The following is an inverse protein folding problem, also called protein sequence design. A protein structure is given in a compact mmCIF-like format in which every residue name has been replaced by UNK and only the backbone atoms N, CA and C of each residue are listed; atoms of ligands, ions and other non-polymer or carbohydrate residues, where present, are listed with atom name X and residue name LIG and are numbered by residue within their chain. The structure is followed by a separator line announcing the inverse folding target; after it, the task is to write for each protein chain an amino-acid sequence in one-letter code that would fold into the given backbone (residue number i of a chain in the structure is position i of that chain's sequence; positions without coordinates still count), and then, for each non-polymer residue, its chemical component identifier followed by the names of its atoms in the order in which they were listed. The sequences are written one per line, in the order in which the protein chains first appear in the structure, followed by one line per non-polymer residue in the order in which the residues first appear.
data_IF_641718801591
#
_entry.id   IF_641718801591
#
_cell.length_a   1.000
_cell.length_b   1.000
_cell.length_c   1.000
_cell.angle_alpha   90.00
_cell.angle_beta   90.00
_cell.angle_gamma   90.00
#
_symmetry.space_group_name_H-M   'P 1'
#
loop_
_entity.id
_entity.type
_entity.pdbx_description
1 polymer ?
#
# COMPACT_ATOMS: atom_id res chain seq x y z
N UNK A 1 19.03 -9.82 9.80
CA UNK A 1 20.19 -10.45 8.93
C UNK A 1 19.58 -9.07 7.43
N UNK A 2 21.05 -8.33 7.96
CA UNK A 2 21.19 -7.64 7.80
C UNK A 2 22.01 -7.41 6.12
N UNK A 3 21.14 -7.10 5.22
CA UNK A 3 21.38 -6.73 3.71
C UNK A 3 22.06 -5.39 3.73
N UNK A 4 23.54 -5.51 3.50
CA UNK A 4 24.37 -3.91 3.99
C UNK A 4 24.13 -3.92 2.61
N UNK A 5 23.72 -2.37 1.97
CA UNK A 5 23.59 -1.79 1.12
C UNK A 5 25.32 -1.89 0.47
N UNK A 6 24.95 -2.39 -0.87
CA UNK A 6 26.30 -2.34 -1.58
C UNK A 6 26.90 -0.99 -0.81
N UNK A 7 28.36 -0.59 -0.65
CA UNK A 7 28.74 0.26 -1.00
C UNK A 7 28.35 1.05 -1.94
N UNK A 8 28.84 3.03 -2.15
CA UNK A 8 28.76 3.76 -3.20
C UNK A 8 29.92 3.39 -3.79
N UNK A 9 29.70 2.73 -5.00
CA UNK A 9 31.64 2.61 -5.67
C UNK A 9 31.89 4.23 -5.51
N UNK A 10 32.75 3.95 -4.22
CA UNK A 10 34.17 4.38 -4.06
C UNK A 10 34.47 3.73 -5.15
N UNK A 11 34.51 4.39 -6.23
CA UNK A 11 36.12 4.15 -7.04
C UNK A 11 37.47 4.18 -6.08
N UNK A 12 38.25 3.39 -6.41
CA UNK A 12 39.49 3.12 -5.17
C UNK A 12 39.87 4.90 -5.52
N UNK A 13 39.88 5.42 -4.87
CA UNK A 13 40.71 7.11 -4.44
C UNK A 13 41.16 7.24 -5.43
N UNK A 14 41.30 7.13 -6.74
CA UNK A 14 42.53 7.49 -7.50
C UNK A 14 43.46 8.41 -6.71
N UNK A 15 44.64 7.66 -7.47
CA UNK A 15 46.20 8.57 -6.57
C UNK A 15 45.69 10.14 -7.47
N UNK A 16 46.44 11.00 -6.55
CA UNK A 16 45.95 12.67 -7.27
C UNK A 16 46.73 12.49 -8.86
N UNK A 17 47.52 12.08 -9.09
CA UNK A 17 47.93 11.90 -10.35
C UNK A 17 46.77 11.82 -11.12
N UNK A 18 46.44 10.39 -10.94
CA UNK A 18 45.33 10.25 -12.49
C UNK A 18 44.40 11.25 -11.76
N UNK A 19 43.97 11.35 -11.17
CA UNK A 19 42.90 12.41 -11.14
C UNK A 19 43.19 13.70 -11.95
N UNK A 20 44.55 14.28 -11.69
CA UNK A 20 44.76 14.91 -12.86
C UNK A 20 44.97 14.90 -14.24
N UNK A 21 44.82 13.98 -14.30
CA UNK A 21 45.22 13.12 -16.22
C UNK A 21 43.75 12.95 -16.65
N UNK A 22 42.90 12.86 -15.50
CA UNK A 22 41.72 12.83 -16.10
C UNK A 22 40.41 13.81 -15.64
N UNK A 23 40.47 14.66 -15.21
CA UNK A 23 40.09 16.23 -14.78
C UNK A 23 39.79 16.58 -16.34
N UNK A 24 40.71 16.47 -17.63
CA UNK A 24 40.18 17.60 -18.31
C UNK A 24 38.45 16.70 -19.04
N UNK A 25 38.68 15.60 -18.84
CA UNK A 25 37.49 14.42 -18.99
C UNK A 25 36.44 15.09 -18.03
N UNK A 26 35.43 15.23 -18.92
CA UNK A 26 34.85 15.15 -20.01
C UNK A 26 35.01 16.77 -20.91
N UNK A 27 35.72 16.39 -22.05
CA UNK A 27 35.86 17.89 -23.04
C UNK A 27 34.78 18.57 -23.15
N UNK A 28 33.20 18.31 -23.26
CA UNK A 28 32.03 19.13 -23.43
C UNK A 28 31.26 18.66 -22.17
N UNK A 29 30.75 19.31 -21.54
CA UNK A 29 29.73 18.95 -20.66
C UNK A 29 28.20 19.94 -21.24
N UNK A 30 27.38 18.94 -21.60
CA UNK A 30 26.00 19.47 -22.25
C UNK A 30 25.56 20.46 -21.02
N UNK A 31 24.01 21.39 -20.94
CA UNK A 31 23.30 21.50 -20.00
C UNK A 31 22.57 20.19 -19.09
N UNK A 32 21.94 20.64 -17.95
CA UNK A 32 20.89 19.36 -17.70
C UNK A 32 19.76 20.06 -18.79
N UNK A 33 19.15 18.54 -18.95
CA UNK A 33 18.33 18.54 -19.85
C UNK A 33 17.31 19.03 -19.28
N UNK A 34 16.40 19.98 -19.67
CA UNK A 34 15.68 20.27 -18.70
C UNK A 34 13.84 19.79 -19.36
N UNK A 35 13.04 18.80 -18.29
CA UNK A 35 12.44 17.82 -18.71
C UNK A 35 11.15 19.58 -18.80
N UNK A 36 10.56 19.29 -19.82
CA UNK A 36 9.45 20.29 -20.32
C UNK A 36 8.26 20.62 -19.82
N UNK A 37 7.78 19.24 -18.61
CA UNK A 37 6.57 19.02 -17.70
C UNK A 37 7.06 18.33 -16.30
N UNK A 38 7.70 19.16 -15.86
CA UNK A 38 8.66 18.85 -14.75
C UNK A 38 7.34 19.42 -13.40
N UNK A 39 6.62 18.84 -12.67
CA UNK A 39 5.67 18.88 -11.21
C UNK A 39 6.88 19.29 -10.26
N UNK A 40 7.21 20.14 -9.62
CA UNK A 40 7.14 20.65 -8.17
C UNK A 40 6.44 20.13 -7.50
N UNK A 41 7.03 19.17 -6.19
CA UNK A 41 5.98 18.72 -5.21
C UNK A 41 5.92 19.73 -4.06
N UNK A 42 4.42 20.40 -4.46
CA UNK A 42 4.27 21.43 -3.05
C UNK A 42 4.00 21.02 -1.84
N UNK A 43 3.09 19.59 -1.83
CA UNK A 43 2.34 19.10 -0.83
C UNK A 43 2.94 17.78 -1.08
N UNK A 44 2.83 16.82 0.53
CA UNK A 44 3.00 15.55 0.40
C UNK A 44 1.93 14.67 -0.76
N UNK A 45 2.39 13.76 -1.58
CA UNK A 45 1.63 13.29 -2.77
C UNK A 45 2.02 11.97 -2.54
N UNK A 46 0.63 11.09 -2.15
CA UNK A 46 1.16 9.44 -2.20
C UNK A 46 0.26 9.07 -3.42
N UNK A 47 1.64 7.93 -3.88
CA UNK A 47 1.33 7.57 -4.62
C UNK A 47 0.52 5.72 -4.67
N UNK A 48 -0.18 5.45 -5.58
CA UNK A 48 -1.33 4.93 -5.02
C UNK A 48 -1.74 4.03 -6.66
N UNK A 49 -2.23 2.93 -6.04
CA UNK A 49 -3.02 2.23 -7.06
C UNK A 49 -4.22 2.78 -7.25
N UNK A 50 -4.67 2.62 -8.95
CA UNK A 50 -5.96 3.64 -9.52
C UNK A 50 -7.29 3.37 -8.46
N UNK A 51 -8.44 3.73 -7.96
CA UNK A 51 -9.49 3.42 -8.11
C UNK A 51 -10.75 3.01 -8.62
N UNK A 52 -11.24 2.03 -8.11
CA UNK A 52 -12.50 1.42 -8.71
C UNK A 52 -12.98 1.82 -9.50
N UNK A 53 -13.68 3.17 -9.02
CA UNK A 53 -14.91 3.53 -10.06
C UNK A 53 -14.15 4.58 -10.77
N UNK A 54 -13.40 4.68 -12.04
CA UNK A 54 -12.44 5.71 -13.26
C UNK A 54 -13.90 6.16 -14.06
N UNK A 55 -15.28 5.96 -13.83
CA UNK A 55 -16.14 6.10 -14.72
C UNK A 55 -15.84 7.88 -14.86
N UNK A 56 -16.63 8.62 -16.18
CA UNK A 56 -16.00 9.89 -16.10
C UNK A 56 -17.13 10.73 -15.52
N UNK A 57 -17.80 9.96 -15.42
CA UNK A 57 -19.43 10.66 -15.03
C UNK A 57 -19.82 11.06 -13.84
N UNK A 58 -18.86 10.36 -13.18
CA UNK A 58 -19.35 9.95 -11.19
C UNK A 58 -17.71 10.69 -10.40
N UNK A 59 -18.06 11.61 -9.13
CA UNK A 59 -17.30 12.71 -9.10
C UNK A 59 -16.13 11.53 -8.56
N UNK A 60 -15.19 11.63 -9.26
CA UNK A 60 -13.82 11.13 -9.01
C UNK A 60 -13.74 10.50 -7.66
N UNK A 61 -13.35 9.05 -7.58
CA UNK A 61 -13.03 8.74 -6.02
C UNK A 61 -11.67 8.81 -5.92
N UNK A 62 -11.00 9.01 -4.74
CA UNK A 62 -9.25 9.30 -4.61
C UNK A 62 -9.16 7.69 -4.01
N UNK A 63 -9.70 7.04 -3.50
CA UNK A 63 -9.68 5.56 -2.62
C UNK A 63 -8.89 4.75 -3.88
N UNK A 64 -7.82 4.08 -3.43
CA UNK A 64 -7.60 3.16 -4.07
C UNK A 64 -8.04 1.48 -4.10
N UNK A 65 -7.81 1.01 -5.03
CA UNK A 65 -8.99 -0.39 -5.06
C UNK A 65 -7.55 -1.27 -4.31
N UNK A 66 -6.74 -0.75 -3.82
CA UNK A 66 -5.35 -1.90 -3.18
C UNK A 66 -5.78 -2.00 -1.80
N UNK A 67 -5.54 -2.41 -0.64
CA UNK A 67 -5.66 -2.99 0.59
C UNK A 67 -4.30 -2.05 1.15
N UNK A 68 -3.16 -2.34 0.52
CA UNK A 68 -2.43 -1.78 1.44
C UNK A 68 -1.78 -0.09 0.77
N UNK A 69 -2.60 0.58 -0.32
CA UNK A 69 -2.56 2.10 -0.49
C UNK A 69 -4.19 2.63 0.28
N UNK A 70 -5.10 1.78 0.49
CA UNK A 70 -5.92 2.29 0.96
C UNK A 70 -5.68 2.27 2.87
N UNK A 71 -4.61 1.21 3.41
CA UNK A 71 -4.37 1.62 4.34
C UNK A 71 -3.63 2.84 5.03
N UNK A 72 -2.87 3.16 4.31
CA UNK A 72 -1.98 4.14 4.36
C UNK A 72 -2.43 5.09 3.86
N UNK A 73 -3.32 5.64 2.84
CA UNK A 73 -4.55 6.64 3.03
C UNK A 73 -5.39 6.72 4.51
N UNK A 74 -6.20 5.82 4.39
CA UNK A 74 -6.69 6.35 5.79
C UNK A 74 -5.61 6.50 6.80
N UNK A 75 -4.33 5.69 7.69
CA UNK A 75 -4.20 6.31 8.14
C UNK A 75 -3.85 7.70 8.36
N UNK A 76 -3.43 8.40 6.85
CA UNK A 76 -2.93 9.61 7.13
C UNK A 76 -4.11 10.45 7.72
N UNK A 77 -5.55 10.11 6.62
CA UNK A 77 -6.65 10.85 6.86
C UNK A 77 -6.78 10.90 8.31
N UNK A 78 -6.88 9.29 8.90
CA UNK A 78 -7.39 9.49 10.55
C UNK A 78 -6.54 10.02 10.89
N UNK A 79 -4.96 10.53 11.02
CA UNK A 79 -3.72 11.46 11.56
C UNK A 79 -4.12 12.81 11.46
N UNK A 80 -5.49 13.09 10.27
CA UNK A 80 -5.32 14.84 9.96
C UNK A 80 -4.48 15.40 9.41
N UNK A 81 -3.81 14.25 8.11
CA UNK A 81 -2.84 14.83 7.19
C UNK A 81 -4.18 14.57 6.11
N UNK A 82 -3.53 16.11 5.88
CA UNK A 82 -3.63 16.23 4.02
C UNK A 82 -2.96 15.95 3.10
N UNK A 83 -3.38 15.16 2.31
CA UNK A 83 -2.07 14.67 0.69
C UNK A 83 -3.07 15.22 -0.13
N UNK A 84 -2.54 15.03 -1.42
CA UNK A 84 -2.38 14.77 -2.36
C UNK A 84 -2.19 13.45 -2.85
N UNK A 85 -3.13 13.01 -4.25
CA UNK A 85 -3.02 11.47 -4.70
C UNK A 85 -2.93 11.36 -5.71
N UNK A 86 -1.73 10.38 -6.22
CA UNK A 86 -1.61 10.08 -7.82
C UNK A 86 -1.88 8.81 -8.57
N UNK A 87 -1.99 8.32 -9.39
CA UNK A 87 -2.36 7.30 -9.73
C UNK A 87 -1.79 6.98 -11.40
N UNK A 88 -0.76 7.77 -11.63
CA UNK A 88 -0.16 7.80 -13.38
C UNK A 88 1.06 7.27 -13.44
N UNK A 89 1.68 6.55 -12.17
CA UNK A 89 2.79 6.12 -12.21
C UNK A 89 2.12 4.50 -11.70
N UNK A 90 3.09 3.75 -12.47
CA UNK A 90 2.99 1.90 -12.63
C UNK A 90 3.93 1.50 -11.34
N UNK A 91 3.49 0.41 -10.38
CA UNK A 91 4.20 -0.15 -9.52
C UNK A 91 5.77 -0.19 -9.94
N UNK A 92 6.11 -0.61 -11.58
CA UNK A 92 7.56 -0.47 -11.20
C UNK A 92 8.38 0.26 -11.30
N UNK A 93 7.39 2.17 -11.30
CA UNK A 93 8.37 3.13 -11.23
C UNK A 93 8.13 3.89 -9.69
N UNK A 94 7.73 2.95 -8.61
CA UNK A 94 8.04 3.06 -7.56
C UNK A 94 8.97 2.22 -6.54
N UNK A 95 9.26 3.18 -5.43
CA UNK A 95 10.47 2.22 -4.24
C UNK A 95 10.41 0.81 -4.54
N UNK A 96 11.71 0.22 -4.74
CA UNK A 96 11.76 -1.11 -4.74
C UNK A 96 10.29 -1.92 -5.50
N UNK A 97 9.84 -0.87 -6.16
CA UNK A 97 8.69 -2.22 -7.45
C UNK A 97 7.22 -2.07 -7.29
N UNK A 98 6.83 -1.13 -5.61
CA UNK A 98 6.06 -1.45 -4.99
C UNK A 98 5.19 -0.14 -4.98
N UNK A 99 3.71 -0.06 -4.46
CA UNK A 99 3.01 0.71 -3.78
C UNK A 99 2.59 0.12 -2.90
N UNK A 100 2.01 1.78 -1.98
CA UNK A 100 2.54 3.07 -2.29
C UNK A 100 3.80 3.31 -2.00
N UNK A 101 3.92 4.19 -2.26
CA UNK A 101 5.14 5.49 -1.87
C UNK A 101 4.63 6.99 -1.71
N UNK A 102 4.58 7.35 -0.65
CA UNK A 102 4.67 8.78 -0.12
C UNK A 102 6.07 9.62 -0.87
N UNK A 103 5.72 10.76 -1.84
CA UNK A 103 6.51 11.83 -2.07
C UNK A 103 5.94 13.25 -1.40
N UNK A 104 7.68 13.58 -0.59
CA UNK A 104 6.98 14.35 0.39
C UNK A 104 7.68 15.99 0.02
N UNK A 105 7.95 17.27 0.12
CA UNK A 105 8.43 18.28 -0.45
C UNK A 105 9.82 18.28 0.51
N UNK A 106 11.13 18.61 -0.09
CA UNK A 106 12.24 18.36 0.37
C UNK A 106 12.94 19.84 0.01
N UNK A 107 13.83 20.76 0.87
CA UNK A 107 14.08 21.85 0.95
C UNK A 107 15.55 21.43 0.48
N UNK A 108 16.11 20.12 0.61
CA UNK A 108 17.18 19.86 0.32
C UNK A 108 17.82 19.68 -1.18
N UNK A 109 16.62 19.00 -1.63
CA UNK A 109 16.70 18.48 -3.01
C UNK A 109 16.67 20.05 -4.07
N UNK A 110 17.76 20.03 -4.56
CA UNK A 110 18.18 21.41 -5.61
C UNK A 110 16.85 21.63 -6.78
N UNK A 111 16.50 20.45 -7.24
CA UNK A 111 15.46 20.13 -8.03
C UNK A 111 14.12 19.38 -7.89
N UNK A 112 13.35 20.56 -6.69
CA UNK A 112 12.93 20.40 -6.15
C UNK A 112 11.61 19.03 -6.27
N UNK A 113 11.97 17.56 -6.56
CA UNK A 113 11.73 16.50 -6.70
C UNK A 113 10.55 16.17 -5.39
N UNK A 114 11.36 16.52 -4.17
CA UNK A 114 10.63 15.66 -3.14
C UNK A 114 11.92 14.90 -2.70
N UNK A 115 11.54 14.14 -1.39
CA UNK A 115 12.03 13.05 -1.01
C UNK A 115 10.83 11.82 -1.20
N UNK A 116 11.46 10.95 -1.77
CA UNK A 116 10.52 9.70 -1.81
C UNK A 116 10.27 8.48 -1.00
N UNK A 117 9.18 8.03 0.07
CA UNK A 117 9.33 6.94 0.92
C UNK A 117 8.60 6.29 0.82
N UNK A 118 9.29 4.95 0.60
CA UNK A 118 8.65 3.88 0.42
C UNK A 118 7.25 3.61 2.05
N UNK A 119 6.70 2.72 1.56
CA UNK A 119 5.71 2.00 2.79
C UNK A 119 5.79 2.25 4.29
N UNK A 120 7.14 1.70 4.80
CA UNK A 120 7.61 1.35 5.50
C UNK A 120 8.20 2.73 6.66
N UNK A 121 8.66 3.78 5.67
CA UNK A 121 8.45 4.86 6.40
C UNK A 121 7.27 5.82 6.48
N UNK A 122 6.59 5.59 5.84
CA UNK A 122 5.03 5.97 5.72
C UNK A 122 4.85 6.70 7.58
N UNK A 123 4.98 5.82 8.41
CA UNK A 123 4.52 5.63 9.83
C UNK A 123 5.89 6.81 10.47
N UNK A 124 6.97 7.02 10.26
CA UNK A 124 7.41 7.79 11.37
C UNK A 124 7.45 9.43 10.77
N UNK A 125 7.47 9.19 9.27
CA UNK A 125 6.82 10.29 8.81
C UNK A 125 5.76 11.23 9.20
N UNK A 126 4.50 9.96 9.46
CA UNK A 126 3.63 10.67 10.24
C UNK A 126 3.65 11.14 11.29
N UNK A 127 4.15 10.56 12.27
CA UNK A 127 4.30 10.40 14.06
C UNK A 127 5.08 12.05 13.87
N UNK A 128 6.27 12.82 12.49
CA UNK A 128 6.98 13.51 12.73
C UNK A 128 6.10 15.20 12.00
N UNK A 129 5.12 14.75 11.39
CA UNK A 129 4.42 15.74 10.25
C UNK A 129 2.94 16.17 10.89
N UNK A 130 2.63 14.94 11.75
CA UNK A 130 1.00 14.99 12.31
C UNK A 130 1.22 16.02 13.86
N UNK A 131 0.26 17.00 13.56
CA UNK A 131 0.51 18.33 14.75
C UNK A 131 0.05 17.67 15.98
N UNK A 132 -0.14 16.24 16.05
CA UNK A 132 -0.70 15.69 17.71
C UNK A 132 0.46 14.53 17.57
N UNK A 133 0.91 15.09 18.66
CA UNK A 133 1.87 14.00 19.66
C UNK A 133 0.79 12.55 20.27
N UNK A 134 0.20 11.48 19.64
CA UNK A 134 -0.40 10.77 20.15
C UNK A 134 0.45 10.44 21.00
N UNK A 135 0.17 10.32 22.05
CA UNK A 135 0.77 9.55 23.93
C UNK A 135 1.18 8.28 23.39
N UNK A 136 1.99 7.54 24.64
CA UNK A 136 2.51 6.68 24.04
C UNK A 136 2.02 5.38 23.79
N UNK A 137 0.54 5.43 23.82
CA UNK A 137 -0.39 4.56 23.25
C UNK A 137 -1.05 4.45 21.78
N UNK A 138 -0.74 5.66 21.42
CA UNK A 138 -0.99 5.73 19.77
C UNK A 138 -1.97 6.07 19.58
N UNK A 139 -3.29 6.35 20.46
CA UNK A 139 -4.55 6.08 20.57
C UNK A 139 -5.67 5.31 21.56
N UNK A 140 -4.53 4.36 21.98
CA UNK A 140 -5.34 3.26 22.20
C UNK A 140 -5.48 3.23 24.13
N UNK A 141 -6.98 2.93 24.79
CA UNK A 141 -6.93 2.92 26.37
C UNK A 141 -5.90 2.29 26.70
N UNK A 142 -5.71 1.18 26.42
CA UNK A 142 -4.58 1.03 27.53
C UNK A 142 -3.51 -0.35 26.76
N UNK A 143 -2.16 -0.99 27.42
CA UNK A 143 -1.60 -1.84 26.44
C UNK A 143 -2.10 -3.15 26.63
N UNK A 144 -2.68 -3.53 27.27
CA UNK A 144 -3.55 -4.30 26.64
C UNK A 144 -4.46 -4.46 25.49
N UNK A 145 -5.51 -3.54 25.33
CA UNK A 145 -5.80 -3.19 24.11
C UNK A 145 -4.65 -2.84 22.98
N UNK A 146 -3.98 -2.45 22.79
CA UNK A 146 -2.48 -2.56 22.24
C UNK A 146 -2.06 -3.93 21.81
N UNK A 147 -2.06 -4.97 22.74
CA UNK A 147 -1.73 -6.25 22.49
C UNK A 147 -2.52 -6.73 21.81
N UNK A 148 -3.96 -6.41 22.13
CA UNK A 148 -4.96 -7.08 21.57
C UNK A 148 -5.17 -6.57 19.98
N UNK A 149 -4.97 -5.27 20.14
CA UNK A 149 -5.18 -4.76 18.48
C UNK A 149 -4.04 -5.49 17.19
N UNK A 150 -3.26 -5.96 18.22
CA UNK A 150 -2.03 -7.00 16.84
C UNK A 150 -2.51 -8.20 16.86
N UNK A 151 -2.90 -9.08 17.98
CA UNK A 151 -4.25 -9.99 17.14
C UNK A 151 -5.08 -9.75 16.20
N UNK A 152 -5.84 -8.43 16.53
CA UNK A 152 -6.97 -8.08 15.05
C UNK A 152 -6.10 -8.34 13.92
N UNK A 153 -4.93 -7.32 13.78
CA UNK A 153 -4.14 -7.35 12.61
C UNK A 153 -3.81 -8.09 11.90
N UNK A 154 -3.41 -9.28 12.74
CA UNK A 154 -2.30 -11.00 12.39
C UNK A 154 -4.02 -11.56 11.74
N UNK A 155 -5.46 -10.92 12.11
CA UNK A 155 -6.42 -11.90 11.71
C UNK A 155 -6.50 -11.32 10.06
N UNK A 156 -6.78 -9.99 10.20
CA UNK A 156 -7.06 -9.12 9.10
C UNK A 156 -5.99 -9.54 7.83
N UNK A 157 -5.20 -9.07 8.18
CA UNK A 157 -3.71 -9.62 7.18
C UNK A 157 -3.55 -11.60 6.98
N UNK A 158 -3.99 -12.15 7.34
CA UNK A 158 -4.11 -13.41 7.63
C UNK A 158 -5.39 -14.17 6.99
N UNK A 159 -6.44 -14.20 7.91
CA UNK A 159 -7.60 -14.48 7.18
C UNK A 159 -8.58 -14.22 6.29
N UNK A 160 -9.17 -12.75 6.54
CA UNK A 160 -9.61 -11.69 5.46
C UNK A 160 -8.88 -11.50 3.88
N UNK A 161 -7.51 -11.39 4.39
CA UNK A 161 -6.77 -11.01 3.24
C UNK A 161 -6.39 -12.29 2.36
N UNK A 162 -5.86 -13.79 2.99
CA UNK A 162 -6.15 -15.18 2.20
C UNK A 162 -7.95 -15.14 1.17
N UNK A 163 -8.65 -14.86 2.10
CA UNK A 163 -10.06 -14.90 0.98
C UNK A 163 -10.17 -13.78 0.24
N UNK A 164 -9.98 -12.23 0.27
CA UNK A 164 -9.63 -11.48 -0.59
C UNK A 164 -8.81 -11.78 -1.66
N UNK A 165 -7.77 -12.34 -1.93
CA UNK A 165 -6.75 -12.68 -2.49
C UNK A 165 -7.20 -13.86 -3.51
N UNK A 166 -7.62 -14.87 -2.77
CA UNK A 166 -9.13 -15.88 -3.85
C UNK A 166 -9.61 -15.33 -4.32
N UNK A 167 -10.65 -14.49 -4.04
CA UNK A 167 -11.61 -13.94 -4.71
C UNK A 167 -11.09 -13.08 -6.06
N UNK A 168 -10.11 -12.53 -5.93
CA UNK A 168 -9.34 -11.44 -6.90
C UNK A 168 -9.05 -12.75 -8.32
N UNK A 169 -10.08 -12.01 -9.33
CA UNK A 169 -9.80 -12.40 -10.82
C UNK A 169 -8.38 -12.94 -11.12
N UNK A 170 -8.26 -14.18 -11.40
CA UNK A 170 -6.82 -14.88 -11.88
C UNK A 170 -6.64 -13.98 -13.14
N UNK A 171 -5.19 -13.34 -13.38
CA UNK A 171 -4.92 -12.70 -14.46
C UNK A 171 -4.99 -13.57 -15.83
N UNK A 172 -5.84 -13.69 -16.75
CA UNK A 172 -6.01 -14.24 -17.58
C UNK A 172 -4.86 -14.57 -18.50
N UNK A 173 -4.57 -16.10 -18.60
CA UNK A 173 -2.93 -16.53 -19.15
C UNK A 173 -2.95 -15.97 -20.68
N UNK A 174 -4.12 -16.01 -21.60
CA UNK A 174 -3.95 -15.68 -23.11
C UNK A 174 -3.76 -14.21 -23.06
N UNK A 175 -4.05 -13.65 -22.25
CA UNK A 175 -3.99 -11.56 -21.81
C UNK A 175 -2.51 -11.49 -21.93
N UNK A 176 -2.03 -12.49 -20.84
CA UNK A 176 -0.79 -11.93 -20.16
C UNK A 176 -0.06 -12.91 -21.04
N UNK A 177 -0.06 -14.07 -21.54
CA UNK A 177 1.50 -15.13 -22.09
C UNK A 177 1.42 -14.77 -23.56
N UNK A 178 -0.16 -14.50 -24.20
CA UNK A 178 -0.05 -14.49 -25.67
C UNK A 178 -0.07 -13.03 -26.19
N UNK A 179 -0.75 -12.18 -25.87
CA UNK A 179 -0.81 -10.99 -25.88
C UNK A 179 -0.23 -9.98 -25.33
N UNK A 180 1.01 -10.27 -24.02
CA UNK A 180 1.79 -9.31 -23.32
C UNK A 180 1.47 -8.06 -22.83
N UNK A 181 -0.20 -8.24 -22.77
CA UNK A 181 -0.98 -6.89 -22.32
C UNK A 181 -0.76 -6.67 -20.94
N UNK A 182 0.28 -5.42 -20.33
CA UNK A 182 0.02 -5.09 -18.87
C UNK A 182 -0.58 -5.27 -18.30
N UNK A 183 -1.51 -6.10 -17.28
CA UNK A 183 -2.23 -5.93 -16.21
C UNK A 183 -2.25 -4.83 -15.49
N UNK A 184 -3.14 -3.65 -15.25
CA UNK A 184 -2.51 -3.10 -14.13
C UNK A 184 -2.20 -3.29 -12.62
N UNK A 185 -2.18 -4.81 -12.66
CA UNK A 185 -2.25 -5.33 -11.44
C UNK A 185 -1.53 -6.96 -11.89
N UNK A 186 0.23 -7.28 -11.86
CA UNK A 186 0.21 -8.71 -11.75
C UNK A 186 -0.06 -9.14 -10.15
N UNK A 187 -0.87 -9.72 -10.44
CA UNK A 187 -0.88 -10.67 -8.47
C UNK A 187 0.04 -10.84 -8.52
N UNK A 188 0.77 -10.65 -7.27
CA UNK A 188 1.69 -11.09 -6.72
C UNK A 188 1.73 -12.88 -6.54
N UNK A 189 2.34 -14.11 -7.47
CA UNK A 189 1.81 -15.28 -7.25
C UNK A 189 2.56 -15.75 -5.87
N UNK A 190 1.11 -16.33 -4.99
CA UNK A 190 2.20 -17.06 -4.00
C UNK A 190 3.14 -17.65 -4.13
N UNK A 191 4.01 -17.95 -4.39
CA UNK A 191 5.21 -18.22 -4.92
C UNK A 191 6.58 -17.26 -4.76
N UNK A 192 5.94 -15.98 -4.93
CA UNK A 192 6.88 -14.67 -4.64
C UNK A 192 6.96 -14.57 -3.06
N UNK A 193 6.05 -14.97 -1.79
CA UNK A 193 5.83 -15.04 -0.63
C UNK A 193 6.57 -16.28 -0.21
N UNK A 194 6.88 -17.13 -0.52
CA UNK A 194 7.84 -18.13 -0.14
C UNK A 194 9.29 -18.27 -0.32
N UNK A 195 10.12 -17.65 0.04
CA UNK A 195 11.25 -17.47 0.42
C UNK A 195 11.74 -18.75 1.54
N UNK A 196 12.84 -19.33 1.01
CA UNK A 196 13.67 -19.68 -0.01
C UNK A 196 12.69 -20.36 -1.08
N UNK A 197 12.62 -19.79 -2.72
CA UNK A 197 12.03 -21.00 -4.10
C UNK A 197 11.98 -21.86 -3.64
N UNK A 198 10.72 -22.77 -3.48
CA UNK A 198 11.48 -24.46 -4.03
C UNK A 198 12.24 -24.77 -5.21
N UNK A 199 12.95 -25.39 -4.49
CA UNK A 199 14.15 -25.74 -5.32
C UNK A 199 13.23 -26.16 -6.73
N UNK A 200 13.70 -25.92 -7.65
CA UNK A 200 12.84 -26.48 -9.18
C UNK A 200 12.68 -27.82 -9.55
N UNK A 201 11.66 -28.55 -9.03
CA UNK A 201 11.27 -29.71 -9.14
C UNK A 201 10.57 -30.05 -10.37
N UNK A 202 10.83 -29.22 -11.17
CA UNK A 202 9.93 -29.14 -12.47
C UNK A 202 10.83 -28.93 -13.59
N UNK A 203 11.19 -29.45 -14.28
CA UNK A 203 11.98 -29.35 -16.06
C UNK A 203 11.02 -28.62 -16.63
N UNK A 204 11.89 -27.95 -18.03
CA UNK A 204 11.41 -27.16 -18.41
C UNK A 204 10.50 -27.46 -19.78
N UNK A 205 9.92 -28.57 -19.08
CA UNK A 205 8.62 -29.61 -19.43
C UNK A 205 7.72 -29.66 -18.99
N UNK A 206 7.02 -29.53 -17.81
CA UNK A 206 5.95 -29.87 -16.79
C UNK A 206 4.91 -29.14 -17.42
N UNK A 207 4.08 -29.60 -17.54
CA UNK A 207 2.91 -29.30 -18.64
C UNK A 207 1.88 -29.16 -17.32
N UNK A 208 2.09 -29.75 -16.39
CA UNK A 208 1.32 -30.12 -14.87
C UNK A 208 2.29 -29.41 -13.70
N UNK A 209 1.51 -28.31 -13.64
CA UNK A 209 2.15 -27.01 -12.28
C UNK A 209 2.03 -28.53 -11.15
N UNK A 210 3.45 -28.36 -10.50
CA UNK A 210 3.05 -28.68 -9.37
C UNK A 210 2.14 -28.65 -8.16
N UNK A 211 0.78 -29.89 -8.44
CA UNK A 211 -0.19 -29.68 -7.36
C UNK A 211 0.51 -28.83 -5.82
N UNK A 212 0.26 -27.91 -5.54
CA UNK A 212 0.29 -26.96 -4.50
C UNK A 212 -0.17 -27.56 -3.67
N UNK A 213 -0.25 -27.35 -1.96
CA UNK A 213 -1.18 -28.03 -1.08
C UNK A 213 -2.37 -27.41 -1.15
N UNK A 214 -3.37 -28.19 -1.61
CA UNK A 214 -4.70 -27.81 -1.93
C UNK A 214 -5.15 -27.25 -0.79
N UNK A 215 -5.45 -25.72 -0.92
CA UNK A 215 -5.61 -24.83 0.14
C UNK A 215 -7.74 -25.12 0.41
N UNK A 216 -8.29 -25.67 1.00
CA UNK A 216 -9.04 -26.11 1.16
C UNK A 216 -9.85 -24.75 1.45
N UNK A 217 -10.65 -23.98 -0.12
CA UNK A 217 -11.55 -22.46 -0.42
C UNK A 217 -12.37 -22.53 0.78
N UNK A 218 -13.04 -23.72 0.98
CA UNK A 218 -13.90 -23.36 1.97
C UNK A 218 -13.29 -23.47 3.08
N UNK A 219 -12.88 -23.98 3.63
CA UNK A 219 -11.57 -23.57 5.08
C UNK A 219 -11.95 -22.00 5.16
N UNK A 220 -10.54 -21.83 4.07
CA UNK A 220 -10.64 -20.45 4.17
C UNK A 220 -11.65 -19.38 4.36
N UNK A 221 -12.80 -19.36 3.51
CA UNK A 221 -13.95 -18.70 3.39
C UNK A 221 -15.00 -19.05 5.40
N UNK A 222 -14.88 -20.46 5.53
CA UNK A 222 -14.98 -20.66 7.17
C UNK A 222 -14.51 -19.54 8.00
N UNK A 223 -13.35 -19.67 7.57
CA UNK A 223 -13.23 -18.21 9.04
C UNK A 223 -12.91 -17.26 8.71
N UNK A 224 -12.59 -16.67 7.47
CA UNK A 224 -13.00 -15.47 6.48
C UNK A 224 -14.37 -14.88 7.44
N UNK A 225 -15.45 -16.05 7.27
CA UNK A 225 -17.14 -15.68 7.90
C UNK A 225 -17.20 -15.60 10.22
N UNK A 226 -16.38 -16.29 10.28
CA UNK A 226 -15.67 -16.35 11.88
C UNK A 226 -15.17 -14.98 12.11
N UNK A 227 -14.47 -14.36 11.30
CA UNK A 227 -13.04 -13.32 11.50
C UNK A 227 -13.56 -12.18 11.34
N UNK A 228 -15.39 -11.99 10.70
CA UNK A 228 -16.25 -11.25 10.05
C UNK A 228 -17.14 -10.55 10.81
N UNK A 229 -17.69 -11.64 11.91
CA UNK A 229 -18.43 -12.16 12.59
C UNK A 229 -17.56 -11.42 13.66
N UNK A 230 -16.63 -11.69 14.60
CA UNK A 230 -15.64 -11.46 15.13
C UNK A 230 -15.36 -10.02 15.46
N UNK A 231 -15.07 -9.14 14.64
CA UNK A 231 -14.95 -7.72 14.36
C UNK A 231 -15.86 -7.22 14.09
N UNK A 232 -17.49 -7.31 14.02
CA UNK A 232 -18.05 -6.88 13.89
C UNK A 232 -18.92 -6.98 15.55
N UNK A 233 -18.67 -7.79 16.05
CA UNK A 233 -18.86 -8.11 17.68
C UNK A 233 -17.75 -7.34 18.38
N UNK A 234 -16.62 -6.76 18.33
CA UNK A 234 -16.02 -6.23 19.13
C UNK A 234 -15.96 -5.21 18.53
N UNK A 235 -16.18 -4.66 17.28
CA UNK A 235 -16.90 -2.97 17.60
C UNK A 235 -18.02 -2.73 18.17
N UNK A 236 -19.17 -3.72 18.43
CA UNK A 236 -20.23 -3.42 18.79
C UNK A 236 -21.26 -1.85 18.16
N UNK A 237 -20.82 -1.52 19.69
CA UNK A 237 -21.64 0.40 19.36
C UNK A 237 -20.36 1.04 19.47
N UNK A 238 -19.00 0.73 19.24
CA UNK A 238 -17.96 2.09 19.72
C UNK A 238 -18.04 2.46 18.71
N UNK A 239 -17.22 3.79 18.59
CA UNK A 239 -17.03 5.05 17.82
C UNK A 239 -15.23 4.08 17.29
N UNK A 240 -14.92 4.04 17.54
CA UNK A 240 -13.37 3.11 17.01
C UNK A 240 -13.14 1.51 17.91
N UNK A 241 -12.08 0.97 17.02
CA UNK A 241 -12.06 -0.09 17.46
C UNK A 241 -11.34 -0.34 19.16
N UNK A 242 -11.62 -1.10 19.71
CA UNK A 242 -10.69 -1.37 21.22
C UNK A 242 -11.41 -0.69 22.12
N UNK A 243 -12.29 0.30 21.64
CA UNK A 243 -13.19 1.17 22.45
C UNK A 243 -11.93 2.48 22.67
N UNK A 244 -11.40 2.75 21.62
CA UNK A 244 -10.16 4.05 21.78
C UNK A 244 -11.00 4.88 21.37
N UNK A 245 -10.51 6.44 22.23
CA UNK A 245 -11.14 7.92 21.52
C UNK A 245 -11.09 8.25 20.47
N UNK A 246 -10.11 8.49 19.78
CA UNK A 246 -9.16 8.35 18.96
C UNK A 246 -9.11 7.27 17.85
N UNK A 247 -9.10 7.51 16.43
CA UNK A 247 -8.53 6.84 15.51
C UNK A 247 -7.45 5.47 15.55
N UNK A 248 -6.92 4.58 15.04
CA UNK A 248 -5.83 3.89 15.83
C UNK A 248 -5.26 2.85 14.27
N UNK A 249 -3.76 2.83 13.83
CA UNK A 249 -3.79 1.72 13.33
C UNK A 249 -4.41 1.10 12.70
N UNK A 250 -4.98 0.20 14.21
CA UNK A 250 -6.07 -0.59 13.45
C UNK A 250 -7.41 -0.37 12.66
N UNK A 251 -7.75 0.95 13.48
CA UNK A 251 -9.27 1.09 12.58
C UNK A 251 -8.89 1.74 11.07
N UNK A 252 -7.56 2.10 10.86
CA UNK A 252 -6.67 2.35 9.32
C UNK A 252 -7.12 0.95 8.87
N UNK A 253 -6.58 -0.62 9.23
CA UNK A 253 -6.24 -1.02 8.37
C UNK A 253 -7.32 -2.06 8.12
N UNK A 254 -8.33 -2.24 9.07
CA UNK A 254 -9.92 -2.78 9.07
C UNK A 254 -10.71 -1.75 8.13
N UNK A 255 -10.05 -0.17 7.86
CA UNK A 255 -10.99 0.31 7.12
C UNK A 255 -10.76 0.05 5.76
N UNK A 256 -9.50 -0.08 5.55
CA UNK A 256 -9.09 -0.79 4.21
C UNK A 256 -9.30 -2.17 3.87
N UNK A 257 -9.52 -3.05 4.63
CA UNK A 257 -10.02 -4.43 4.65
C UNK A 257 -11.82 -4.47 3.80
N UNK A 258 -12.56 -4.02 5.29
CA UNK A 258 -13.83 -3.64 4.64
C UNK A 258 -14.49 -2.87 3.65
N UNK A 259 -13.63 -1.71 3.31
CA UNK A 259 -13.97 -0.87 2.15
C UNK A 259 -13.38 -1.75 1.08
N UNK A 260 -12.27 -2.68 0.90
CA UNK A 260 -12.18 -3.21 -0.62
C UNK A 260 -13.20 -4.74 -0.95
N UNK A 261 -13.27 -4.98 0.75
CA UNK A 261 -14.43 -6.09 1.18
C UNK A 261 -15.99 -5.72 0.35
N UNK A 262 -16.54 -4.95 0.77
CA UNK A 262 -17.66 -3.92 0.11
C UNK A 262 -17.54 -3.78 -1.05
N UNK A 263 -16.12 -3.45 -2.35
CA UNK A 263 -16.51 -3.58 -3.38
C UNK A 263 -16.00 -4.58 -4.08
N UNK A 264 -15.95 -5.88 -3.57
CA UNK A 264 -15.19 -7.06 -3.99
C UNK A 264 -16.50 -7.75 -4.99
N UNK A 265 -16.11 -9.36 -5.10
CA UNK A 265 -17.52 -10.17 -5.55
C UNK A 265 -18.66 -10.51 -4.61
N UNK A 266 -19.79 -10.46 -5.31
CA UNK A 266 -21.34 -10.39 -4.11
C UNK A 266 -21.06 -11.32 -3.12
N UNK A 267 -20.29 -12.91 -2.41
CA UNK A 267 -19.74 -13.84 -1.82
C UNK A 267 -19.31 -12.66 -0.24
N UNK A 268 -18.28 -11.72 -0.64
CA UNK A 268 -17.64 -11.40 0.53
C UNK A 268 -17.86 -10.44 1.20
N UNK A 269 -18.71 -9.69 -0.24
CA UNK A 269 -19.76 -8.51 0.13
C UNK A 269 -20.82 -8.77 0.77
N UNK A 270 -21.38 -10.13 0.46
CA UNK A 270 -22.57 -9.59 1.21
C UNK A 270 -22.47 -10.25 2.67
N UNK A 271 -21.53 -11.01 3.03
CA UNK A 271 -21.16 -11.24 4.47
C UNK A 271 -20.77 -9.49 5.30
N UNK A 272 -19.91 -8.86 4.73
CA UNK A 272 -19.80 -7.63 5.19
C UNK A 272 -21.02 -6.73 5.55
N UNK A 273 -21.91 -6.83 4.42
CA UNK A 273 -22.76 -5.58 3.87
C UNK A 273 -24.23 -6.24 5.01
N UNK A 274 -24.12 -7.39 5.34
CA UNK A 274 -25.55 -8.47 6.39
C UNK A 274 -25.06 -6.75 7.85
N UNK A 275 -23.92 -7.16 8.40
CA UNK A 275 -23.25 -6.10 9.20
C UNK A 275 -23.89 -5.23 9.32
N UNK A 276 -24.58 -4.27 9.55
CA UNK A 276 -25.24 -3.02 9.53
C UNK A 276 -23.99 -2.38 10.68
N UNK A 277 -23.56 -2.49 11.85
CA UNK A 277 -22.39 -1.54 12.26
C UNK A 277 -21.20 -1.44 11.90
N UNK A 278 -20.98 -2.44 10.89
CA UNK A 278 -19.45 -2.58 10.15
C UNK A 278 -19.43 -1.36 9.01
N UNK A 279 -20.77 -1.46 7.85
CA UNK A 279 -21.41 -0.91 7.05
C UNK A 279 -21.14 0.66 7.79
N UNK A 280 -22.35 1.08 8.79
CA UNK A 280 -22.39 2.46 9.46
C UNK A 280 -21.22 3.02 9.45
N UNK A 281 -20.43 2.05 10.25
CA UNK A 281 -18.72 2.32 10.42
C UNK A 281 -17.89 2.66 9.38
N UNK A 282 -17.71 1.95 8.23
CA UNK A 282 -17.42 1.94 7.14
C UNK A 282 -17.18 3.62 6.50
N UNK A 283 -18.80 3.55 6.31
CA UNK A 283 -18.94 5.12 5.20
C UNK A 283 -18.69 6.43 6.17
N UNK A 284 -18.76 6.35 7.55
CA UNK A 284 -18.38 7.35 8.40
C UNK A 284 -16.65 7.14 8.55
N UNK A 285 -16.34 6.27 8.42
CA UNK A 285 -14.68 6.62 8.11
C UNK A 285 -14.08 6.78 6.44
N UNK A 286 -15.00 6.46 5.43
CA UNK A 286 -14.87 6.79 3.92
C UNK A 286 -15.10 8.25 4.06
N UNK A 287 -16.35 8.57 4.81
CA UNK A 287 -16.57 10.21 4.25
C UNK A 287 -15.20 11.28 5.11
N UNK A 288 -14.65 10.65 6.06
CA UNK A 288 -13.89 11.02 6.38
C UNK A 288 -12.08 11.33 5.65
N UNK A 289 -11.86 9.60 5.15
CA UNK A 289 -10.81 9.53 4.62
C UNK A 289 -11.03 10.18 2.88
N UNK A 290 -12.08 10.02 2.66
CA UNK A 290 -12.22 11.05 1.46
C UNK A 290 -12.01 12.53 1.22
N UNK A 291 -12.09 12.87 2.41
CA UNK A 291 -12.42 14.64 2.78
C UNK A 291 -10.77 15.30 2.87
N UNK A 292 -9.88 14.22 3.15
CA UNK A 292 -8.36 14.61 3.20
C UNK A 292 -7.83 14.63 2.06
N UNK A 293 -8.07 14.16 0.95
CA UNK A 293 -7.24 13.93 -0.57
C UNK A 293 -8.12 14.43 -1.13
N UNK A 294 -7.36 15.06 -2.57
CA UNK A 294 -7.05 15.93 -3.31
C UNK A 294 -6.18 15.28 -4.82
N UNK A 295 -6.69 15.70 -5.55
CA UNK A 295 -5.89 15.10 -6.90
C UNK A 295 -4.94 15.89 -7.09
N UNK A 296 -3.50 15.50 -7.67
CA UNK A 296 -2.05 15.92 -7.73
C UNK A 296 -2.19 16.57 -8.84
N UNK A 297 -3.04 17.52 -9.45
CA UNK A 297 -3.47 18.58 -11.09
C UNK A 297 -4.39 19.37 -10.21
N UNK A 298 -4.68 19.61 -9.54
CA UNK A 298 -5.48 20.52 -9.53
C UNK A 298 -5.68 22.11 -9.23
N UNK A 299 -4.12 22.26 -8.92
CA UNK A 299 -3.41 23.60 -8.71
C UNK A 299 -3.07 24.55 -10.26
#
# INVERSE_FOLDING_TARGET
MTTASPPPFTLPSLPKIFHNLISPFPLLTYPPVTVPNKRTVTAPTLWIVPPLSTTPDTKPDFLSADVECLKWQAHLALRGVHAQVRWDVDAAGALGGRLPCLQVPSEVAKDKDGELLAAHNIPGWIVENAGEQLGELEGYTNEEARDESRAWIALLEGDVHAALALSQPAPSFVLHTLLQVPFAHEPQSAEKILSPPPAPLSGLLSLVQPLGKRLAVGGVHARYHEAVAALSERLGTDRWFLGSAEPTALDALAFAYLHTLLNSTDELRIEVARRVNLVSWERRVYEQVRSSFESSGSS
#
